data_IF_556450406080
#
_entry.id   IF_556450406080
#
_cell.length_a   1.000
_cell.length_b   1.000
_cell.length_c   1.000
_cell.angle_alpha   90.00
_cell.angle_beta   90.00
_cell.angle_gamma   90.00
#
_symmetry.space_group_name_H-M   'P 1'
#
loop_
_entity.id
_entity.type
_entity.pdbx_description
1 polymer ?
#
# COMPACT_ATOMS: atom_id res chain seq x y z
N UNK A 1 -5.56 -17.19 27.09
CA UNK A 1 -5.99 -16.39 25.55
C UNK A 1 -7.91 -16.97 25.63
N UNK A 2 -8.84 -16.22 25.89
CA UNK A 2 -9.97 -16.81 25.46
C UNK A 2 -10.20 -16.17 23.77
N UNK A 3 -10.16 -17.08 22.64
CA UNK A 3 -10.42 -16.59 21.15
C UNK A 3 -12.02 -16.90 21.02
N UNK A 4 -12.77 -15.80 20.82
CA UNK A 4 -14.42 -16.21 20.49
C UNK A 4 -14.58 -15.62 18.75
N UNK A 5 -14.72 -16.38 18.01
CA UNK A 5 -14.97 -16.61 16.80
C UNK A 5 -16.52 -16.11 16.60
N UNK A 6 -16.80 -15.15 15.71
CA UNK A 6 -18.27 -14.54 15.52
C UNK A 6 -18.15 -13.95 14.11
N UNK A 7 -19.31 -14.30 13.50
CA UNK A 7 -19.82 -13.74 12.29
C UNK A 7 -20.72 -12.11 12.55
N UNK A 8 -20.61 -11.26 11.57
CA UNK A 8 -21.28 -9.71 11.73
C UNK A 8 -21.39 -10.06 9.80
N UNK A 9 -22.44 -9.82 9.95
CA UNK A 9 -23.45 -8.94 8.26
C UNK A 9 -22.92 -7.97 8.35
N UNK A 10 -22.01 -7.41 7.08
CA UNK A 10 -21.61 -5.88 6.98
C UNK A 10 -22.73 -6.05 5.58
N UNK A 11 -23.06 -4.72 5.35
CA UNK A 11 -23.73 -4.29 4.46
C UNK A 11 -23.15 -3.24 3.15
N UNK A 12 -22.54 -3.46 2.38
CA UNK A 12 -21.52 -2.23 1.28
C UNK A 12 -22.41 -1.58 0.64
N UNK A 13 -22.47 -0.33 1.12
CA UNK A 13 -23.44 0.56 0.36
C UNK A 13 -23.26 0.84 -0.93
N UNK A 14 -24.43 1.28 -1.45
CA UNK A 14 -24.59 1.19 -2.83
C UNK A 14 -24.67 2.57 -3.22
N UNK A 15 -23.44 3.20 -3.91
CA UNK A 15 -23.84 4.46 -4.06
C UNK A 15 -23.48 4.67 -5.59
N UNK A 16 -24.02 6.13 -5.42
CA UNK A 16 -24.21 6.11 -7.43
C UNK A 16 -22.88 6.39 -7.97
N UNK A 17 -22.58 6.08 -9.13
CA UNK A 17 -21.28 6.48 -9.76
C UNK A 17 -20.88 7.87 -10.20
N UNK A 18 -22.59 8.67 -10.06
CA UNK A 18 -22.17 10.06 -10.32
C UNK A 18 -22.09 10.73 -8.96
N UNK A 19 -21.78 10.10 -7.62
CA UNK A 19 -21.38 10.99 -6.73
C UNK A 19 -20.68 10.18 -5.91
N UNK A 20 -20.15 9.09 -6.51
CA UNK A 20 -19.51 8.14 -5.83
C UNK A 20 -17.57 8.83 -5.71
N UNK A 21 -17.05 8.92 -4.20
CA UNK A 21 -15.79 9.43 -4.14
C UNK A 21 -14.81 7.88 -4.08
N UNK A 22 -13.81 7.99 -4.65
CA UNK A 22 -12.45 7.00 -4.81
C UNK A 22 -11.61 7.40 -3.68
N UNK A 23 -11.01 6.41 -3.31
CA UNK A 23 -9.24 6.53 -2.72
C UNK A 23 -8.78 5.57 -3.38
N UNK A 24 -8.07 6.34 -4.57
CA UNK A 24 -6.18 5.63 -4.60
C UNK A 24 -5.18 5.61 -3.90
N UNK A 25 -4.99 4.34 -3.57
CA UNK A 25 -3.78 4.15 -2.60
C UNK A 25 -2.59 3.29 -3.07
N UNK A 26 -1.19 4.10 -3.57
CA UNK A 26 0.01 3.52 -3.71
C UNK A 26 0.74 3.10 -2.32
N UNK A 27 1.14 2.16 -2.41
CA UNK A 27 1.74 1.39 -1.37
C UNK A 27 3.24 1.05 -1.71
N UNK A 28 4.26 1.88 -0.93
CA UNK A 28 5.95 2.47 -1.93
C UNK A 28 6.53 2.19 -1.02
N UNK A 29 7.94 2.33 -1.16
CA UNK A 29 9.21 2.11 -0.30
C UNK A 29 9.54 3.22 0.02
N UNK A 30 9.67 4.15 -0.35
CA UNK A 30 10.02 5.86 0.54
C UNK A 30 8.83 6.23 1.39
N UNK A 31 7.42 5.98 0.67
CA UNK A 31 6.46 6.28 1.25
C UNK A 31 5.63 5.47 1.91
N UNK A 32 5.11 5.32 2.79
CA UNK A 32 4.43 4.00 3.25
C UNK A 32 3.34 3.98 2.33
N UNK A 33 2.46 4.86 2.28
CA UNK A 33 1.43 5.06 1.19
C UNK A 33 1.58 6.43 0.67
N UNK A 34 1.08 6.48 -0.70
CA UNK A 34 -0.02 7.62 -0.90
C UNK A 34 -1.34 7.27 -1.34
N UNK A 35 -2.30 8.27 -0.60
CA UNK A 35 -3.76 8.52 -0.74
C UNK A 35 -3.81 9.51 -1.48
N UNK A 36 -4.88 9.38 -2.31
CA UNK A 36 -5.31 10.33 -3.74
C UNK A 36 -6.98 10.07 -3.79
N UNK A 37 -7.77 11.29 -3.43
CA UNK A 37 -8.72 11.13 -3.35
C UNK A 37 -9.43 11.83 -4.67
N UNK A 38 -10.54 11.06 -5.11
CA UNK A 38 -11.05 11.68 -6.95
C UNK A 38 -12.33 11.31 -6.46
N UNK A 39 -13.10 12.73 -6.99
CA UNK A 39 -14.57 12.51 -7.09
C UNK A 39 -15.05 11.57 -8.37
N UNK A 40 -16.43 11.74 -8.53
CA UNK A 40 -17.04 11.34 -9.72
C UNK A 40 -16.58 11.72 -11.34
N UNK A 41 -15.99 12.85 -11.53
CA UNK A 41 -15.71 13.60 -12.72
C UNK A 41 -14.52 13.42 -12.66
N UNK A 42 -13.45 12.34 -11.85
CA UNK A 42 -12.08 12.50 -12.19
C UNK A 42 -11.11 13.17 -11.22
N UNK A 43 -11.84 14.27 -10.78
CA UNK A 43 -11.07 15.66 -10.24
C UNK A 43 -10.46 15.06 -9.00
N UNK A 44 -8.64 15.32 -8.32
CA UNK A 44 -8.31 14.91 -7.76
C UNK A 44 -9.03 16.16 -6.24
N UNK A 45 -9.61 15.68 -5.34
CA UNK A 45 -10.04 16.87 -4.10
C UNK A 45 -9.15 16.90 -3.51
N UNK A 46 -8.18 15.55 -2.88
CA UNK A 46 -7.36 15.60 -2.02
C UNK A 46 -6.30 14.87 -1.77
N UNK A 47 -4.74 15.16 -1.73
CA UNK A 47 -3.57 13.85 -1.48
C UNK A 47 -3.44 14.33 -0.27
N UNK A 48 -2.88 12.86 0.05
CA UNK A 48 -2.29 12.52 1.49
C UNK A 48 -0.66 11.97 1.24
N UNK A 49 0.20 12.05 1.89
CA UNK A 49 1.72 11.42 2.35
C UNK A 49 2.07 10.70 3.28
N UNK A 50 2.10 9.47 4.08
CA UNK A 50 2.75 8.43 4.93
C UNK A 50 4.01 8.35 4.83
N UNK A 51 4.64 9.19 5.33
CA UNK A 51 6.41 8.78 5.86
C UNK A 51 6.45 8.19 7.55
N UNK A 52 7.31 7.05 7.43
CA UNK A 52 7.21 6.61 8.48
C UNK A 52 8.52 6.13 8.96
N UNK A 53 9.92 7.59 8.75
CA UNK A 53 11.09 7.31 8.97
C UNK A 53 11.77 6.56 9.76
N UNK A 54 10.81 6.95 10.97
CA UNK A 54 11.59 6.06 12.76
C UNK A 54 11.77 4.73 12.46
N UNK A 55 10.46 4.11 12.03
CA UNK A 55 10.44 2.70 11.92
C UNK A 55 10.48 2.52 10.90
N UNK A 56 11.04 3.02 9.76
CA UNK A 56 12.19 2.51 8.79
C UNK A 56 13.66 2.40 8.89
N UNK A 57 14.05 3.73 9.30
CA UNK A 57 15.58 3.35 10.42
C UNK A 57 15.61 1.92 11.30
N UNK A 58 14.54 2.10 12.10
CA UNK A 58 14.13 0.76 13.04
C UNK A 58 14.47 -0.62 12.50
N UNK A 59 13.74 -0.57 11.45
CA UNK A 59 13.87 -1.85 10.10
C UNK A 59 15.18 -2.42 9.21
N UNK A 60 15.77 -1.39 9.22
CA UNK A 60 17.30 -1.10 8.45
C UNK A 60 17.95 -1.59 9.49
N UNK A 61 17.93 -0.63 10.66
CA UNK A 61 19.12 -1.32 11.86
C UNK A 61 18.86 -2.98 12.09
N UNK A 62 17.89 -3.23 12.31
CA UNK A 62 17.74 -4.84 12.27
C UNK A 62 17.66 -5.91 11.35
N UNK A 63 17.86 -5.50 9.57
CA UNK A 63 18.09 -6.05 9.14
C UNK A 63 19.66 -5.55 8.50
N UNK A 64 20.67 -4.60 9.34
CA UNK A 64 22.25 -4.64 9.45
C UNK A 64 22.59 -5.70 10.47
N UNK A 65 22.16 -5.92 11.58
CA UNK A 65 22.29 -6.89 12.69
C UNK A 65 21.95 -7.84 12.10
N UNK A 66 21.21 -8.71 11.07
CA UNK A 66 20.77 -9.93 10.66
C UNK A 66 21.64 -10.08 9.68
N UNK A 67 22.55 -8.59 8.59
CA UNK A 67 23.72 -9.22 7.55
C UNK A 67 24.54 -9.51 8.50
N UNK A 68 24.86 -8.41 9.71
CA UNK A 68 26.26 -8.94 10.16
C UNK A 68 26.23 -9.60 10.98
N UNK A 69 25.44 -10.73 11.52
CA UNK A 69 25.49 -11.58 12.19
C UNK A 69 25.55 -13.21 10.77
N UNK A 70 25.00 -13.25 9.76
CA UNK A 70 24.97 -14.14 8.54
C UNK A 70 26.25 -13.67 8.04
N UNK A 71 27.17 -12.88 8.26
CA UNK A 71 28.53 -12.62 7.74
C UNK A 71 29.79 -13.43 8.73
N UNK A 72 28.85 -13.41 10.18
CA UNK A 72 29.64 -14.24 11.42
C UNK A 72 29.51 -15.21 11.07
N UNK A 73 28.87 -16.17 9.45
CA UNK A 73 28.54 -17.62 10.22
C UNK A 73 27.28 -18.08 11.08
N UNK A 74 26.37 -17.39 11.11
CA UNK A 74 25.04 -17.47 12.36
C UNK A 74 24.16 -17.96 10.86
N UNK A 75 23.67 -19.15 11.40
CA UNK A 75 22.51 -19.65 10.37
C UNK A 75 21.33 -19.83 10.72
N UNK A 76 21.15 -19.38 11.56
CA UNK A 76 19.60 -19.26 12.40
C UNK A 76 19.87 -18.04 13.67
N UNK A 77 18.67 -17.32 13.34
CA UNK A 77 18.73 -15.68 13.97
C UNK A 77 17.45 -15.40 14.53
N UNK A 78 16.68 -16.19 15.34
CA UNK A 78 14.80 -16.11 15.50
C UNK A 78 14.41 -15.33 16.21
N UNK A 79 15.50 -14.23 16.98
CA UNK A 79 14.84 -13.44 17.39
C UNK A 79 15.41 -11.90 16.85
N UNK A 80 16.33 -11.83 16.01
CA UNK A 80 16.91 -10.92 15.10
C UNK A 80 15.68 -10.81 13.89
N UNK A 81 14.81 -12.02 13.73
CA UNK A 81 13.87 -11.98 12.60
C UNK A 81 12.69 -11.56 13.33
N UNK A 82 12.53 -12.07 14.37
CA UNK A 82 11.26 -11.59 15.37
C UNK A 82 10.87 -10.01 15.32
N UNK A 83 11.97 -9.35 15.89
CA UNK A 83 12.26 -7.80 16.21
C UNK A 83 12.15 -7.31 14.57
N UNK A 84 12.72 -7.97 13.35
CA UNK A 84 12.31 -7.05 12.30
C UNK A 84 11.19 -7.68 11.54
N UNK A 85 10.18 -8.67 11.70
CA UNK A 85 9.23 -8.81 11.58
C UNK A 85 8.23 -7.91 12.18
N UNK A 86 8.56 -7.41 13.50
CA UNK A 86 7.59 -6.63 14.30
C UNK A 86 7.52 -5.51 14.28
N UNK A 87 8.57 -4.76 13.48
CA UNK A 87 8.65 -3.20 13.20
C UNK A 87 8.01 -3.70 12.05
N UNK A 88 8.13 -4.72 10.93
CA UNK A 88 7.11 -4.74 9.22
C UNK A 88 6.06 -4.73 9.43
N UNK A 89 5.31 -5.57 10.84
CA UNK A 89 3.94 -5.32 11.03
C UNK A 89 3.79 -3.69 11.72
N UNK A 90 4.61 -3.18 12.53
CA UNK A 90 4.19 -1.67 12.63
C UNK A 90 4.00 -1.07 11.90
N UNK A 91 4.32 -1.16 11.22
CA UNK A 91 4.89 -0.31 9.80
C UNK A 91 3.63 -0.28 9.12
N UNK A 92 2.78 -1.50 8.78
CA UNK A 92 1.91 -2.05 8.44
C UNK A 92 0.43 -1.67 9.12
N UNK A 93 0.18 -1.84 10.46
CA UNK A 93 -0.22 -1.48 10.94
C UNK A 93 -0.89 0.14 11.21
N UNK A 94 0.09 1.30 11.35
CA UNK A 94 0.47 2.47 10.89
C UNK A 94 0.01 2.57 9.79
N UNK A 95 0.35 1.73 8.42
CA UNK A 95 0.03 2.66 7.05
C UNK A 95 -1.35 2.38 6.69
N UNK A 96 -2.02 1.17 7.38
CA UNK A 96 -3.43 1.08 6.83
C UNK A 96 -4.11 1.62 8.26
N UNK A 97 -4.37 2.25 9.31
CA UNK A 97 -4.74 3.23 9.79
C UNK A 97 -4.83 4.19 9.38
N UNK A 98 -3.71 4.81 8.55
CA UNK A 98 -3.72 6.35 7.86
C UNK A 98 -4.65 6.41 6.55
N UNK A 99 -4.23 5.00 6.17
CA UNK A 99 -5.29 4.61 4.94
C UNK A 99 -6.84 5.25 5.40
N UNK A 100 -7.23 3.90 6.94
CA UNK A 100 -8.89 4.59 6.94
C UNK A 100 -8.78 5.97 7.36
N UNK A 101 -7.83 6.28 7.92
CA UNK A 101 -8.27 7.79 8.56
C UNK A 101 -8.42 8.78 7.26
N UNK A 102 -8.14 8.89 6.49
CA UNK A 102 -7.93 9.58 4.89
C UNK A 102 -9.50 9.08 4.54
N UNK A 103 -9.87 7.71 4.49
CA UNK A 103 -11.13 7.12 3.62
C UNK A 103 -12.07 7.99 4.71
N UNK A 104 -12.06 8.03 5.77
CA UNK A 104 -12.82 8.30 6.59
C UNK A 104 -13.78 10.35 6.76
N UNK A 105 -11.96 10.83 6.61
CA UNK A 105 -11.80 12.18 6.72
C UNK A 105 -12.94 12.69 5.20
N UNK A 106 -12.74 12.25 3.74
CA UNK A 106 -13.12 12.20 2.91
C UNK A 106 -14.40 11.86 2.26
N UNK A 107 -15.30 10.97 3.46
CA UNK A 107 -16.03 9.79 3.08
C UNK A 107 -16.20 9.46 1.95
N UNK A 108 -15.06 8.19 1.61
CA UNK A 108 -14.40 7.32 0.78
C UNK A 108 -15.70 6.50 0.63
N UNK A 109 -16.25 6.18 -0.86
CA UNK A 109 -17.07 5.05 -1.27
C UNK A 109 -16.51 3.79 -1.54
N UNK A 110 -14.96 3.89 -1.95
CA UNK A 110 -14.44 3.11 -2.69
C UNK A 110 -13.27 3.40 -2.54
N UNK A 111 -12.53 2.41 -1.88
CA UNK A 111 -10.72 2.05 -2.18
C UNK A 111 -10.01 1.28 -2.44
N UNK A 112 -9.38 2.06 -3.55
CA UNK A 112 -8.68 1.18 -4.97
C UNK A 112 -7.29 0.78 -4.60
N UNK A 113 -6.80 -0.41 -4.91
CA UNK A 113 -5.22 -0.81 -4.67
C UNK A 113 -5.10 -1.55 -5.51
N UNK A 114 -3.66 -1.68 -5.72
CA UNK A 114 -3.13 -2.68 -6.79
C UNK A 114 -3.04 -3.68 -6.11
N UNK A 115 -3.34 -4.86 -7.30
CA UNK A 115 -3.74 -6.32 -7.09
C UNK A 115 -1.95 -6.93 -6.90
N UNK A 116 -1.66 -7.23 -5.92
CA UNK A 116 -0.40 -7.58 -5.64
C UNK A 116 -0.33 -9.24 -6.12
N UNK A 117 -0.01 -9.91 -7.13
CA UNK A 117 0.36 -11.23 -7.34
C UNK A 117 1.80 -11.26 -7.37
N UNK A 118 1.73 -11.76 -6.04
CA UNK A 118 3.01 -12.34 -5.71
C UNK A 118 3.52 -14.28 -5.82
N UNK A 119 2.69 -14.67 -6.70
CA UNK A 119 2.73 -15.78 -7.26
C UNK A 119 3.94 -15.96 -7.52
N UNK A 120 4.87 -16.97 -7.51
CA UNK A 120 6.21 -17.16 -8.21
C UNK A 120 7.39 -16.32 -7.95
N UNK A 121 7.26 -15.04 -7.23
CA UNK A 121 8.23 -14.59 -6.99
C UNK A 121 8.94 -15.06 -5.71
N UNK A 122 9.78 -16.42 -5.72
CA UNK A 122 10.83 -16.76 -4.85
C UNK A 122 12.15 -15.84 -4.97
N UNK A 123 12.27 -15.07 -6.09
CA UNK A 123 13.43 -13.99 -6.17
C UNK A 123 13.49 -13.09 -5.48
N UNK A 124 14.58 -12.27 -4.89
CA UNK A 124 14.58 -11.19 -4.45
C UNK A 124 15.23 -10.83 -3.19
N UNK A 125 16.00 -9.89 -2.84
CA UNK A 125 16.31 -9.31 -1.38
C UNK A 125 15.26 -9.66 -0.29
N UNK A 126 15.76 -9.73 0.90
CA UNK A 126 15.47 -9.61 2.25
C UNK A 126 14.88 -8.85 2.53
N UNK A 127 14.86 -7.57 1.82
CA UNK A 127 14.18 -6.04 2.05
C UNK A 127 13.21 -6.48 0.98
N UNK A 128 12.77 -6.69 -0.30
CA UNK A 128 11.98 -6.87 -0.63
C UNK A 128 10.53 -7.67 -0.36
N UNK A 129 11.01 -9.17 -0.15
CA UNK A 129 10.47 -10.15 0.63
C UNK A 129 9.52 -9.69 1.66
N UNK A 130 10.55 -8.57 2.69
CA UNK A 130 9.29 -8.17 3.84
C UNK A 130 8.17 -6.52 3.48
N UNK A 131 9.07 -6.07 2.56
CA UNK A 131 8.03 -5.31 2.16
C UNK A 131 7.05 -5.41 0.83
N UNK A 132 7.29 -6.93 0.17
CA UNK A 132 5.98 -7.37 -0.47
C UNK A 132 5.17 -7.92 0.59
N UNK A 133 5.25 -8.73 1.80
CA UNK A 133 4.63 -9.11 2.39
C UNK A 133 3.70 -7.61 3.60
N UNK A 134 4.49 -6.85 3.92
CA UNK A 134 3.95 -5.73 4.39
C UNK A 134 2.43 -5.53 3.50
N UNK A 135 3.27 -4.95 2.52
CA UNK A 135 2.13 -4.63 1.35
C UNK A 135 0.26 -5.22 1.41
N UNK A 136 1.16 -6.75 1.31
CA UNK A 136 -0.15 -7.70 1.24
C UNK A 136 -0.91 -7.38 2.95
N UNK A 137 -0.16 -7.67 3.87
CA UNK A 137 -0.67 -7.30 5.34
C UNK A 137 -1.75 -5.69 5.34
N UNK A 138 -1.32 -4.78 4.95
CA UNK A 138 -1.81 -3.57 4.76
C UNK A 138 -3.13 -3.67 4.20
N UNK A 139 -2.72 -3.87 2.99
CA UNK A 139 -3.78 -4.38 2.22
C UNK A 139 -5.14 -5.57 3.14
N UNK A 140 -4.79 -6.49 3.65
CA UNK A 140 -5.29 -7.13 4.04
C UNK A 140 -6.61 -6.94 5.69
N UNK A 141 -5.28 -5.77 5.92
CA UNK A 141 -6.08 -4.65 7.31
C UNK A 141 -7.22 -3.51 6.74
N UNK A 142 -6.72 -3.46 5.50
CA UNK A 142 -7.53 -1.89 4.78
C UNK A 142 -9.17 -2.52 4.44
N UNK A 143 -9.17 -3.96 3.84
CA UNK A 143 -10.01 -4.96 3.51
C UNK A 143 -10.99 -5.07 4.77
N UNK A 144 -10.25 -5.28 5.87
CA UNK A 144 -11.08 -5.75 6.74
C UNK A 144 -11.58 -4.71 7.65
N UNK A 145 -11.03 -3.03 7.86
CA UNK A 145 -11.69 -2.48 8.65
C UNK A 145 -12.52 -1.31 7.50
N UNK A 146 -12.57 -1.46 6.28
CA UNK A 146 -13.19 -1.09 5.02
C UNK A 146 -14.45 -1.51 5.35
N UNK A 147 -14.67 -2.64 4.57
CA UNK A 147 -15.83 -3.86 4.82
C UNK A 147 -16.53 -3.61 6.55
N UNK A 148 -16.34 -3.53 7.31
CA UNK A 148 -16.78 -3.16 8.93
C UNK A 148 -17.25 -1.32 8.41
N UNK A 149 -16.65 -0.51 7.75
CA UNK A 149 -17.86 0.53 7.85
C UNK A 149 -18.47 0.82 6.41
N UNK A 150 -18.96 -0.25 6.13
CA UNK A 150 -19.56 -0.35 4.63
C UNK A 150 -19.18 0.34 3.08
N UNK A 151 -17.55 0.15 3.81
CA UNK A 151 -16.63 1.05 2.50
C UNK A 151 -16.37 -0.11 1.39
N UNK A 152 -16.20 0.27 0.12
CA UNK A 152 -15.78 -1.09 -0.91
C UNK A 152 -14.64 -0.94 -1.09
N UNK A 153 -13.53 -2.14 -1.15
CA UNK A 153 -12.52 -2.57 -2.04
C UNK A 153 -12.57 -2.85 -3.00
N UNK A 154 -11.77 -2.38 -4.21
CA UNK A 154 -11.28 -2.90 -5.92
C UNK A 154 -10.03 -2.62 -5.53
N UNK A 155 -9.64 -3.68 -6.59
CA UNK A 155 -8.01 -4.32 -6.93
C UNK A 155 -8.03 -3.72 -8.10
N UNK A 156 -7.22 -3.25 -8.63
CA UNK A 156 -6.91 -3.12 -10.01
C UNK A 156 -5.14 -4.05 -10.88
N UNK A 157 -4.98 -4.04 -11.62
CA UNK A 157 -4.00 -4.71 -12.39
C UNK A 157 -3.37 -3.95 -12.18
N UNK A 158 -1.68 -4.11 -11.67
CA UNK A 158 -0.59 -2.91 -11.60
C UNK A 158 0.52 -3.17 -13.00
N UNK A 159 0.05 -4.04 -13.88
CA UNK A 159 0.78 -3.97 -15.40
C UNK A 159 0.90 -2.92 -15.94
N UNK A 160 1.39 -2.45 -16.25
CA UNK A 160 1.51 -1.05 -17.15
C UNK A 160 1.24 0.09 -16.45
N UNK A 161 0.66 0.78 -15.15
CA UNK A 161 -0.09 2.03 -14.86
C UNK A 161 1.29 2.54 -14.86
N UNK A 162 2.27 2.68 -14.77
CA UNK A 162 3.32 3.81 -14.58
C UNK A 162 3.85 4.13 -15.84
N UNK A 163 3.23 3.38 -16.89
CA UNK A 163 3.68 3.07 -18.26
C UNK A 163 2.27 4.51 -19.35
N UNK A 164 1.38 4.10 -19.00
CA UNK A 164 0.28 4.45 -19.38
C UNK A 164 -0.44 5.27 -19.40
N UNK A 165 -0.77 6.42 -19.57
CA UNK A 165 -1.59 7.41 -19.40
C UNK A 165 -2.95 7.35 -18.89
N UNK A 166 -3.12 8.31 -17.97
CA UNK A 166 -4.44 8.18 -17.32
C UNK A 166 -5.85 8.47 -18.39
N UNK A 167 -5.36 9.31 -19.37
CA UNK A 167 -6.44 9.89 -20.52
C UNK A 167 -6.73 8.70 -20.97
N UNK A 168 -5.89 7.36 -21.52
CA UNK A 168 -6.05 6.73 -22.14
C UNK A 168 -5.40 6.57 -23.80
N UNK A 169 -4.57 7.57 -23.62
CA UNK A 169 -3.75 8.17 -24.81
C UNK A 169 -2.60 7.40 -25.36
N UNK A 170 -2.58 6.49 -24.36
CA UNK A 170 -0.88 5.63 -24.72
C UNK A 170 -0.04 5.38 -23.86
N UNK A 171 1.19 5.07 -24.01
CA UNK A 171 2.54 5.25 -23.32
C UNK A 171 2.64 6.85 -22.94
N UNK A 172 3.21 7.02 -21.67
CA UNK A 172 3.80 8.35 -21.14
C UNK A 172 5.52 8.23 -21.99
N UNK A 173 6.31 9.38 -21.99
CA UNK A 173 7.67 9.25 -21.95
C UNK A 173 8.23 9.99 -20.72
N UNK A 174 8.74 9.44 -19.56
CA UNK A 174 9.60 10.07 -18.73
C UNK A 174 10.93 10.20 -18.88
N UNK A 175 11.13 11.53 -18.49
CA UNK A 175 11.89 12.40 -17.71
C UNK A 175 13.24 11.31 -17.36
N UNK A 176 14.52 11.64 -17.96
CA UNK A 176 15.54 10.77 -17.63
C UNK A 176 15.86 11.36 -16.07
N UNK A 177 15.92 12.49 -16.39
CA UNK A 177 16.32 13.13 -14.36
C UNK A 177 15.78 13.29 -13.75
N UNK A 178 14.34 13.72 -13.75
CA UNK A 178 13.35 13.57 -13.07
C UNK A 178 11.98 12.34 -13.44
N UNK A 179 12.48 11.25 -13.22
CA UNK A 179 11.75 10.04 -12.99
C UNK A 179 9.79 10.52 -12.92
N UNK A 180 9.56 11.54 -11.88
CA UNK A 180 8.38 12.13 -11.37
C UNK A 180 7.89 12.87 -12.10
N UNK A 181 8.57 13.25 -13.04
CA UNK A 181 8.08 14.18 -14.61
C UNK A 181 7.37 13.09 -15.40
N UNK A 182 6.73 13.45 -16.26
CA UNK A 182 5.97 12.62 -17.44
C UNK A 182 5.29 13.73 -18.84
N UNK A 183 5.47 13.28 -20.02
CA UNK A 183 4.85 13.80 -21.23
C UNK A 183 3.68 13.15 -21.52
N UNK A 184 2.84 13.20 -21.79
CA UNK A 184 1.34 12.40 -22.78
C UNK A 184 1.63 12.78 -23.75
N UNK A 185 1.37 11.78 -24.78
CA UNK A 185 1.20 11.89 -26.07
C UNK A 185 0.42 13.10 -26.80
N UNK A 186 -0.46 13.98 -26.24
CA UNK A 186 -1.31 15.39 -25.89
C UNK A 186 -0.53 16.32 -25.67
N UNK A 187 1.12 15.87 -25.41
CA UNK A 187 1.82 17.30 -25.46
C UNK A 187 1.59 18.07 -23.60
N UNK A 188 1.29 17.42 -22.82
CA UNK A 188 0.53 17.62 -21.47
C UNK A 188 1.14 17.02 -20.56
#
# INVERSE_FOLDING_TARGET
>A
YLDFSFEEKVILDKVSLDTQRVLGVDLGINNACVCSVMDSKGTIIGRRFKKLPVEQDSLERALRRIRKAQSNGAKRMPRLWARAKGVNKDIAVKTAGFIMTVANEFKVDVIVMEHLDLAGRKRGSKRQRLHHWRAKYVQQIVEHQAHRCGTRIRRVCSWNTSKLAFDGTGDVTRDTDNYSMCTFQTGK
#
